data_IF_994806178484
#
_entry.id   IF_994806178484
#
_cell.length_a   1.000
_cell.length_b   1.000
_cell.length_c   1.000
_cell.angle_alpha   90.00
_cell.angle_beta   90.00
_cell.angle_gamma   90.00
#
_symmetry.space_group_name_H-M   'P 1'
#
loop_
_entity.id
_entity.type
_entity.pdbx_description
1 polymer ?
#
# COMPACT_ATOMS: atom_id res chain seq x y z
N UNK A 1 17.39 25.33 -11.27
CA UNK A 1 16.73 23.85 -11.64
C UNK A 1 17.11 22.93 -10.86
N UNK A 2 16.12 22.25 -10.41
CA UNK A 2 16.22 21.51 -9.06
C UNK A 2 16.06 20.08 -9.93
N UNK A 3 17.04 18.85 -10.45
CA UNK A 3 17.05 17.56 -11.18
C UNK A 3 15.96 17.36 -10.07
N UNK A 4 14.65 16.96 -10.55
CA UNK A 4 13.77 15.93 -10.00
C UNK A 4 13.77 15.03 -9.83
N UNK A 5 14.87 14.24 -8.81
CA UNK A 5 14.74 12.56 -9.25
C UNK A 5 14.18 11.73 -9.27
N UNK A 6 14.14 10.99 -10.95
CA UNK A 6 12.84 10.07 -11.18
C UNK A 6 12.70 9.15 -9.91
N UNK A 7 11.72 9.11 -9.44
CA UNK A 7 10.88 8.32 -8.61
C UNK A 7 10.59 7.27 -9.18
N UNK A 8 11.41 5.68 -9.06
CA UNK A 8 10.94 4.65 -9.51
C UNK A 8 9.91 4.56 -8.56
N UNK A 9 8.64 4.78 -9.40
CA UNK A 9 6.75 4.46 -8.67
C UNK A 9 7.12 2.90 -7.98
N UNK A 10 7.80 1.54 -8.91
CA UNK A 10 7.63 0.86 -9.04
C UNK A 10 9.36 0.05 -8.32
N UNK A 11 8.66 -0.99 -7.71
CA UNK A 11 9.98 -1.36 -6.71
C UNK A 11 11.02 -1.80 -7.75
N UNK A 12 12.14 -1.58 -7.03
CA UNK A 12 12.93 -1.96 -8.16
C UNK A 12 13.24 -4.23 -7.94
N UNK A 13 13.34 -4.84 -9.05
CA UNK A 13 13.05 -5.79 -8.88
C UNK A 13 14.47 -6.29 -7.85
N UNK A 14 15.64 -6.54 -7.59
CA UNK A 14 17.04 -6.48 -6.60
C UNK A 14 16.67 -5.30 -5.54
N UNK A 15 15.96 -5.64 -4.37
CA UNK A 15 16.67 -5.23 -3.07
C UNK A 15 15.42 -5.81 -2.11
N UNK A 16 16.67 -5.87 -0.89
CA UNK A 16 16.14 -6.55 0.54
C UNK A 16 15.22 -6.11 0.52
N UNK A 17 14.01 -7.01 0.50
CA UNK A 17 12.98 -7.38 1.26
C UNK A 17 12.71 -7.60 2.63
N UNK A 18 13.87 -8.42 3.25
CA UNK A 18 14.08 -8.48 4.72
C UNK A 18 14.43 -7.23 5.29
N UNK A 19 15.04 -6.11 5.05
CA UNK A 19 15.39 -4.70 5.05
C UNK A 19 14.13 -4.24 5.65
N UNK A 20 13.16 -3.89 4.16
CA UNK A 20 12.06 -3.23 4.02
C UNK A 20 10.73 -3.68 5.05
N UNK A 21 10.77 -5.18 5.13
CA UNK A 21 9.91 -6.10 6.19
C UNK A 21 10.00 -5.38 7.25
N UNK A 22 10.94 -5.22 8.11
CA UNK A 22 11.65 -4.74 9.20
C UNK A 22 11.77 -3.27 9.68
N UNK A 23 12.02 -2.76 8.49
CA UNK A 23 11.77 -1.31 9.03
C UNK A 23 10.50 -0.87 9.10
N UNK A 24 9.28 -1.29 7.81
CA UNK A 24 7.54 -1.41 8.03
C UNK A 24 7.42 -1.64 9.56
N UNK A 25 7.87 -3.09 10.02
CA UNK A 25 7.77 -3.54 11.13
C UNK A 25 7.49 -2.24 12.64
N UNK A 26 9.26 -2.39 12.46
CA UNK A 26 9.61 -1.16 13.32
C UNK A 26 8.56 0.18 13.86
N UNK A 27 8.90 0.52 12.23
CA UNK A 27 8.22 1.85 12.07
C UNK A 27 6.47 1.73 12.53
N UNK A 28 5.51 0.98 12.48
CA UNK A 28 4.39 0.50 13.08
C UNK A 28 4.36 0.45 14.41
N UNK A 29 5.19 -0.94 15.03
CA UNK A 29 4.96 -0.39 16.58
C UNK A 29 5.47 0.21 17.25
N UNK A 30 6.45 1.64 16.75
CA UNK A 30 6.76 2.95 17.12
C UNK A 30 5.72 3.71 17.40
N UNK A 31 4.64 3.85 16.41
CA UNK A 31 3.91 4.74 15.71
C UNK A 31 2.60 4.32 16.57
N UNK A 32 2.57 2.68 16.65
CA UNK A 32 1.20 2.58 17.76
C UNK A 32 1.71 2.74 19.28
N UNK A 33 2.81 2.41 19.78
CA UNK A 33 3.32 3.49 21.09
C UNK A 33 3.44 4.31 21.05
N UNK A 34 3.10 5.43 20.32
CA UNK A 34 3.56 6.34 20.39
C UNK A 34 1.55 6.94 20.66
N UNK A 35 1.09 6.45 19.68
CA UNK A 35 -0.33 6.63 19.55
C UNK A 35 -1.55 6.16 20.71
N UNK A 36 -0.59 5.22 21.61
CA UNK A 36 -1.60 4.32 22.39
C UNK A 36 -2.16 3.25 22.08
N UNK A 37 -1.79 3.11 20.75
CA UNK A 37 -2.44 1.62 19.76
C UNK A 37 -2.27 0.42 20.24
N UNK A 38 -3.10 -0.57 20.37
CA UNK A 38 -2.26 -1.97 20.79
C UNK A 38 -1.93 -2.55 18.98
N UNK A 39 -0.53 -2.74 19.11
CA UNK A 39 0.18 -3.55 18.09
C UNK A 39 0.27 -5.05 18.17
N UNK A 40 -1.09 -5.54 17.72
CA UNK A 40 -0.99 -7.45 18.46
C UNK A 40 -0.28 -8.23 17.28
N UNK A 41 0.48 -9.24 17.75
CA UNK A 41 0.81 -10.28 17.17
C UNK A 41 0.11 -10.76 15.66
N UNK A 42 -1.10 -10.81 15.42
CA UNK A 42 -1.38 -10.98 14.52
C UNK A 42 -1.42 -9.92 13.27
N UNK A 43 -1.78 -8.57 13.91
CA UNK A 43 -1.45 -7.21 12.77
C UNK A 43 -0.23 -7.27 12.72
N UNK A 44 0.57 -7.66 13.49
CA UNK A 44 2.15 -7.61 13.19
C UNK A 44 2.22 -9.11 12.16
N UNK A 45 1.66 -10.22 11.94
CA UNK A 45 1.69 -11.01 11.43
C UNK A 45 1.35 -10.63 9.43
N UNK A 46 -0.27 -9.97 10.10
CA UNK A 46 -0.84 -9.67 8.51
C UNK A 46 0.19 -8.46 7.45
N UNK A 47 0.59 -7.21 8.59
CA UNK A 47 1.29 -6.35 7.93
C UNK A 47 2.74 -7.01 7.17
N UNK A 48 3.39 -7.82 7.98
CA UNK A 48 4.66 -8.67 7.17
C UNK A 48 3.75 -9.66 5.80
N UNK A 49 2.84 -10.27 6.10
CA UNK A 49 2.78 -10.90 4.86
C UNK A 49 2.33 -9.85 3.60
N UNK A 50 1.58 -8.66 3.94
CA UNK A 50 1.38 -7.53 3.16
C UNK A 50 3.02 -7.54 2.51
N UNK A 51 4.12 -7.33 3.27
CA UNK A 51 5.37 -6.38 2.85
C UNK A 51 6.33 -8.02 2.25
N UNK A 52 5.46 -9.17 2.47
CA UNK A 52 6.30 -10.18 1.97
C UNK A 52 6.19 -10.54 0.54
N UNK A 53 5.28 -9.87 -0.30
CA UNK A 53 4.98 -9.65 -1.55
C UNK A 53 5.06 -8.23 -2.30
N UNK A 54 5.30 -7.99 -3.05
CA UNK A 54 5.61 -6.71 -3.84
C UNK A 54 4.80 -6.52 -4.82
N UNK A 55 3.81 -7.53 -4.83
CA UNK A 55 2.24 -7.79 -5.37
C UNK A 55 1.42 -7.32 -4.58
N UNK A 56 -0.54 -6.58 -5.01
CA UNK A 56 -1.04 -6.81 -4.08
C UNK A 56 -1.19 -8.18 -3.69
N UNK A 57 -1.60 -8.30 -2.28
CA UNK A 57 -2.18 -9.45 -1.49
C UNK A 57 -3.50 -9.59 -1.30
N UNK A 58 -4.29 -10.24 -1.97
CA UNK A 58 -5.57 -10.32 -1.57
C UNK A 58 -5.96 -11.02 -0.15
N UNK A 59 -6.82 -10.74 0.71
CA UNK A 59 -7.39 -11.31 2.10
C UNK A 59 -7.41 -12.66 1.91
N UNK A 60 -7.83 -13.17 1.13
CA UNK A 60 -7.80 -14.59 0.86
C UNK A 60 -6.56 -15.14 1.06
N UNK A 61 -5.18 -15.03 0.64
CA UNK A 61 -4.23 -15.08 0.10
C UNK A 61 -3.50 -15.01 1.70
N UNK A 62 -3.67 -13.80 2.18
CA UNK A 62 -2.87 -13.87 3.85
C UNK A 62 -3.66 -14.70 4.79
N UNK A 63 -5.22 -14.65 4.35
CA UNK A 63 -5.97 -16.22 5.14
C UNK A 63 -5.36 -17.40 4.84
N UNK A 64 -4.68 -17.91 3.95
CA UNK A 64 -4.11 -19.41 3.68
C UNK A 64 -2.89 -19.05 4.03
N UNK A 65 -1.98 -18.20 4.13
CA UNK A 65 -0.88 -17.81 4.71
C UNK A 65 -0.99 -18.00 6.00
N UNK A 66 -2.00 -17.34 7.08
CA UNK A 66 -2.08 -17.73 8.00
C UNK A 66 -2.33 -18.65 8.79
N UNK A 67 -2.98 -19.67 7.96
CA UNK A 67 -3.66 -21.20 8.08
C UNK A 67 -2.39 -21.86 8.20
N UNK A 68 -1.56 -22.22 7.34
CA UNK A 68 -0.18 -22.64 7.41
C UNK A 68 0.85 -22.63 8.22
N UNK A 69 0.87 -21.25 9.39
CA UNK A 69 0.86 -21.01 10.62
C UNK A 69 0.40 -21.81 11.83
N UNK A 70 1.13 -21.86 12.90
CA UNK A 70 0.81 -22.83 13.80
C UNK A 70 -0.49 -21.58 14.82
N UNK A 71 -1.41 -20.86 14.41
CA UNK A 71 -2.50 -19.95 14.68
C UNK A 71 -3.11 -19.91 13.69
N UNK A 72 -3.98 -20.75 13.36
CA UNK A 72 -5.16 -20.35 12.44
C UNK A 72 -6.25 -18.96 12.91
N UNK A 73 -6.32 -17.78 12.42
CA UNK A 73 -6.88 -16.43 12.43
C UNK A 73 -8.12 -16.84 11.74
N UNK A 74 -9.29 -17.04 12.60
CA UNK A 74 -10.64 -16.56 11.82
C UNK A 74 -10.94 -15.74 10.65
N UNK A 75 -11.65 -15.66 9.79
CA UNK A 75 -11.45 -14.72 8.76
C UNK A 75 -12.04 -13.45 9.16
N UNK A 76 -13.10 -13.18 9.84
CA UNK A 76 -13.25 -11.46 10.67
C UNK A 76 -12.18 -10.93 11.36
N UNK A 77 -11.32 -12.13 12.28
CA UNK A 77 -9.96 -11.21 13.13
C UNK A 77 -9.47 -10.73 11.88
N UNK A 78 -9.03 -11.70 10.74
CA UNK A 78 -8.01 -10.91 9.66
C UNK A 78 -8.56 -9.71 9.01
N UNK A 79 -9.94 -9.34 8.95
CA UNK A 79 -10.22 -8.05 8.34
C UNK A 79 -10.39 -7.36 9.29
N UNK A 80 -10.80 -7.75 10.70
CA UNK A 80 -9.91 -6.08 11.61
C UNK A 80 -8.48 -5.79 11.66
N UNK A 81 -8.20 -7.10 11.48
CA UNK A 81 -6.22 -6.78 11.33
C UNK A 81 -6.27 -5.56 10.36
N UNK A 82 -6.90 -6.20 8.66
CA UNK A 82 -6.55 -5.14 7.94
C UNK A 82 -6.95 -3.64 7.91
N UNK A 83 -8.61 -3.58 8.75
CA UNK A 83 -8.95 -2.43 8.61
C UNK A 83 -8.35 -1.46 9.39
N UNK A 84 -7.47 -2.14 10.62
CA UNK A 84 -6.60 -1.03 11.55
C UNK A 84 -5.33 -0.64 10.42
N UNK A 85 -4.92 -1.97 10.17
CA UNK A 85 -3.68 -1.39 9.18
C UNK A 85 -3.97 -0.72 8.05
N UNK A 86 -5.21 -0.19 7.63
CA UNK A 86 -5.68 0.69 6.59
C UNK A 86 -5.59 2.29 7.15
N UNK A 87 -6.42 1.91 8.23
CA UNK A 87 -6.77 2.94 8.91
C UNK A 87 -5.44 3.63 9.51
N UNK A 88 -4.75 2.81 9.87
CA UNK A 88 -3.40 3.65 10.41
C UNK A 88 -2.23 4.17 9.39
N UNK A 89 -2.79 4.07 8.13
CA UNK A 89 -1.68 3.98 7.39
C UNK A 89 -0.64 3.33 7.05
N UNK A 90 -0.72 1.89 7.54
CA UNK A 90 0.25 1.01 7.32
C UNK A 90 0.06 0.21 6.56
N UNK A 91 -1.14 0.37 5.61
CA UNK A 91 -1.08 -0.62 4.48
C UNK A 91 -2.46 0.05 3.15
N UNK A 92 -2.00 0.06 2.05
CA UNK A 92 -3.05 0.64 1.10
C UNK A 92 -4.01 -0.13 0.70
N UNK A 93 -5.18 -0.17 0.75
CA UNK A 93 -6.32 -0.77 0.24
C UNK A 93 -6.28 -0.19 -1.66
N UNK A 94 -6.17 -1.41 -2.74
CA UNK A 94 -6.51 -1.18 -3.76
C UNK A 94 -7.49 -1.95 -4.28
N UNK A 95 -8.48 -1.16 -4.52
CA UNK A 95 -9.96 -1.27 -4.21
C UNK A 95 -10.31 -1.93 -5.96
N UNK A 96 -10.01 -1.36 -7.26
CA UNK A 96 -9.86 -2.15 -8.62
C UNK A 96 -9.35 -3.50 -8.39
N UNK A 97 -8.35 -3.63 -7.64
CA UNK A 97 -7.73 -5.02 -7.14
C UNK A 97 -8.13 -5.86 -6.06
N UNK A 98 -9.38 -5.26 -5.11
CA UNK A 98 -9.58 -6.02 -3.60
C UNK A 98 -8.84 -6.56 -3.05
N UNK A 99 -7.21 -5.90 -3.23
CA UNK A 99 -5.97 -6.50 -2.41
C UNK A 99 -5.13 -5.33 -1.94
N UNK A 100 -4.36 -5.50 -1.18
CA UNK A 100 -3.90 -5.07 0.32
C UNK A 100 -2.25 -4.50 -0.04
N UNK A 101 -1.54 -3.63 -0.15
CA UNK A 101 -0.13 -3.47 -0.34
C UNK A 101 0.57 -2.48 0.86
N UNK A 102 1.68 -2.89 1.40
CA UNK A 102 2.22 -1.66 2.18
C UNK A 102 2.73 -0.51 1.81
N UNK A 103 2.67 0.10 3.21
CA UNK A 103 2.67 1.63 2.97
C UNK A 103 4.28 1.98 2.99
N UNK A 104 5.15 2.30 2.12
CA UNK A 104 6.09 2.75 2.50
C UNK A 104 6.57 4.20 2.87
N UNK A 105 5.72 4.93 3.53
CA UNK A 105 5.58 6.21 3.96
C UNK A 105 4.71 6.10 4.85
N UNK A 106 4.64 5.09 5.93
CA UNK A 106 3.81 4.99 6.85
C UNK A 106 4.17 5.81 7.55
N UNK A 107 2.33 6.78 8.13
CA UNK A 107 2.13 7.88 9.16
C UNK A 107 2.69 8.97 8.12
N UNK A 108 2.85 9.34 7.99
CA UNK A 108 3.10 10.75 6.82
C UNK A 108 1.17 10.82 6.05
N UNK A 109 0.57 11.97 6.31
CA UNK A 109 -0.48 12.51 5.20
C UNK A 109 0.15 12.39 4.12
N UNK A 110 -0.46 11.42 3.04
CA UNK A 110 -0.20 11.24 1.69
C UNK A 110 -1.56 10.81 1.45
N UNK A 111 -1.40 11.44 0.10
CA UNK A 111 -2.56 10.81 -0.91
C UNK A 111 -2.20 9.14 -1.33
N UNK A 112 -3.24 8.54 -1.29
CA UNK A 112 -3.06 7.14 -2.23
C UNK A 112 -2.89 7.59 -3.37
N UNK A 113 -1.75 7.34 -4.75
CA UNK A 113 -2.07 7.78 -5.95
C UNK A 113 -1.17 6.66 -6.18
N UNK A 114 -1.90 5.86 -7.01
CA UNK A 114 -1.27 4.49 -7.26
C UNK A 114 -1.28 4.12 -8.81
N UNK A 115 -0.71 3.79 -9.21
CA UNK A 115 -0.24 3.03 -10.51
C UNK A 115 0.07 1.87 -10.69
N UNK A 116 -1.18 0.54 -11.75
CA UNK A 116 -1.49 -0.21 -11.65
C UNK A 116 -0.84 -0.85 -13.06
N UNK A 117 -0.55 -1.87 -12.97
CA UNK A 117 0.45 -2.59 -14.41
C UNK A 117 -0.86 -3.95 -14.35
N UNK A 118 -1.87 -3.79 -15.72
CA UNK A 118 -2.48 -4.82 -16.20
C UNK A 118 -2.14 -5.79 -16.73
N UNK A 119 -0.84 -6.34 -16.87
CA UNK A 119 -0.16 -7.37 -17.29
C UNK A 119 0.28 -8.04 -15.89
N UNK A 120 1.41 -6.94 -15.12
CA UNK A 120 2.03 -7.66 -13.76
C UNK A 120 0.98 -7.36 -12.57
N UNK A 121 0.32 -6.97 -12.43
CA UNK A 121 -0.60 -6.79 -11.21
C UNK A 121 0.64 -6.11 -10.23
N UNK A 122 1.92 -5.37 -11.11
CA UNK A 122 2.23 -4.32 -9.91
C UNK A 122 1.85 -3.17 -9.84
N UNK A 123 2.14 -2.75 -8.37
CA UNK A 123 1.45 -1.43 -8.09
C UNK A 123 2.66 -0.46 -7.56
N UNK A 124 2.78 0.93 -7.93
CA UNK A 124 3.67 1.64 -7.57
C UNK A 124 2.89 2.37 -7.34
N UNK A 125 3.14 3.43 -6.14
CA UNK A 125 2.76 4.63 -5.29
C UNK A 125 3.43 6.01 -6.22
N UNK A 126 2.76 6.59 -6.92
CA UNK A 126 3.25 8.26 -7.15
C UNK A 126 2.69 8.86 -5.94
N UNK A 127 3.75 9.86 -5.56
CA UNK A 127 3.23 10.85 -4.40
C UNK A 127 3.46 12.32 -5.24
N UNK A 128 2.79 12.37 -5.60
CA UNK A 128 2.51 14.13 -6.50
C UNK A 128 1.39 15.11 -6.00
N UNK A 129 1.61 16.48 -4.95
CA UNK A 129 0.61 16.83 -4.15
C UNK A 129 0.28 17.97 -5.15
N UNK A 130 0.88 18.35 -6.15
CA UNK A 130 0.06 18.85 -7.46
C UNK A 130 -1.08 18.35 -7.83
N UNK A 131 -0.80 17.08 -8.38
CA UNK A 131 -2.62 16.38 -8.37
C UNK A 131 -3.36 16.14 -7.51
N UNK A 132 -3.30 16.02 -6.18
CA UNK A 132 -3.86 15.87 -4.84
C UNK A 132 -4.60 17.66 -4.50
N UNK A 133 -3.65 18.57 -4.59
CA UNK A 133 -4.63 19.97 -5.13
C UNK A 133 -4.94 20.20 -6.08
N UNK A 134 -4.61 19.83 -7.67
CA UNK A 134 -5.84 19.60 -8.46
C UNK A 134 -6.96 19.45 -8.17
N UNK A 135 -7.21 18.14 -7.70
CA UNK A 135 -8.72 17.59 -7.38
C UNK A 135 -9.20 18.09 -6.15
N UNK A 136 -8.88 18.30 -5.36
CA UNK A 136 -9.44 19.37 -4.17
C UNK A 136 -9.62 20.53 -4.83
N UNK A 137 -9.11 21.55 -5.72
CA UNK A 137 -9.47 22.49 -6.14
C UNK A 137 -10.76 22.15 -7.08
N UNK A 138 -10.52 21.00 -8.11
CA UNK A 138 -11.67 20.89 -9.21
C UNK A 138 -12.71 20.45 -8.15
N UNK A 139 -12.87 19.39 -7.13
CA UNK A 139 -14.01 19.49 -6.58
C UNK A 139 -14.51 20.20 -5.38
N UNK A 140 -13.96 21.27 -5.04
CA UNK A 140 -14.37 22.44 -4.52
C UNK A 140 -15.22 23.04 -4.97
N UNK A 141 -14.69 23.37 -6.31
CA UNK A 141 -15.31 24.58 -7.66
C UNK A 141 -16.82 23.33 -8.04
N UNK A 142 -17.18 22.11 -7.30
CA UNK A 142 -18.49 21.36 -7.98
C UNK A 142 -18.97 21.32 -6.67
N UNK A 143 -18.62 22.27 -5.73
CA UNK A 143 -19.40 21.99 -4.22
C UNK A 143 -19.09 20.94 -3.26
N UNK A 144 -18.03 19.71 -3.60
CA UNK A 144 -17.48 18.44 -3.05
C UNK A 144 -16.69 18.88 -1.95
N UNK A 145 -16.63 18.20 -1.05
CA UNK A 145 -15.75 18.44 0.15
C UNK A 145 -14.86 17.16 -0.20
N UNK A 146 -13.45 17.00 -0.06
CA UNK A 146 -12.69 15.35 -0.60
C UNK A 146 -12.32 15.25 0.53
N UNK A 147 -12.94 14.33 1.22
CA UNK A 147 -12.58 13.52 2.99
C UNK A 147 -11.30 12.87 2.44
N UNK A 148 -11.10 11.80 1.99
CA UNK A 148 -9.95 10.73 1.33
C UNK A 148 -9.87 10.70 -0.26
N UNK A 149 -8.94 11.49 -0.33
CA UNK A 149 -8.73 11.28 -2.08
C UNK A 149 -7.74 9.62 -2.38
N UNK A 150 -8.42 8.77 -3.58
CA UNK A 150 -7.61 7.74 -3.84
C UNK A 150 -7.69 8.00 -4.74
N UNK A 151 -6.67 7.79 -6.27
CA UNK A 151 -6.65 7.89 -7.22
C UNK A 151 -5.99 6.25 -7.80
N UNK A 152 -6.43 5.68 -8.67
CA UNK A 152 -5.76 4.30 -9.44
C UNK A 152 -5.67 4.24 -10.20
N UNK A 153 -4.72 4.23 -11.20
CA UNK A 153 -4.80 4.70 -12.52
C UNK A 153 -3.91 3.38 -13.37
N UNK A 154 -4.59 3.08 -14.36
CA UNK A 154 -4.16 1.34 -14.83
C UNK A 154 -3.71 1.63 -16.48
N UNK A 155 -2.52 0.89 -16.58
CA UNK A 155 -1.76 0.93 -17.37
C UNK A 155 -0.26 -0.24 -17.34
N UNK A 156 0.40 -0.02 -17.99
CA UNK A 156 1.33 -0.85 -18.26
C UNK A 156 3.04 -0.40 -17.80
N UNK A 157 3.27 -0.65 -16.68
CA UNK A 157 4.68 -0.46 -16.08
C UNK A 157 5.73 -0.78 -17.54
N UNK A 158 6.92 -0.25 -16.87
CA UNK A 158 7.95 -0.49 -18.22
C UNK A 158 8.37 -1.47 -19.11
N UNK A 159 8.76 -2.43 -17.96
CA UNK A 159 9.12 -3.83 -18.31
C UNK A 159 7.89 -4.41 -18.88
N UNK A 160 6.95 -4.22 -18.74
CA UNK A 160 5.37 -4.76 -19.65
C UNK A 160 5.37 -3.87 -20.53
N UNK A 161 5.60 -2.50 -20.77
CA UNK A 161 5.12 -2.10 -21.87
C UNK A 161 6.44 -2.41 -23.16
N UNK A 162 7.58 -2.68 -23.14
CA UNK A 162 8.89 -2.67 -23.48
C UNK A 162 8.77 -4.44 -24.40
N UNK A 163 7.97 -5.09 -23.66
CA UNK A 163 7.91 -6.37 -24.41
C UNK A 163 6.50 -6.06 -24.94
N UNK A 164 5.85 -5.37 -25.03
CA UNK A 164 4.42 -5.55 -25.81
C UNK A 164 4.74 -4.53 -26.99
N UNK A 165 6.22 -4.22 -27.50
CA UNK A 165 6.55 -3.06 -28.51
C UNK A 165 7.72 -3.84 -29.57
N UNK A 166 8.36 -5.14 -28.90
CA UNK A 166 9.03 -5.67 -29.00
C UNK A 166 8.38 -7.05 -29.90
#
# INVERSE_FOLDING_TARGET
MAKSKRQNAFPAPEHDHTACISDALVAAEDRCRARGLRFTPLRRRVLEIVWNRHAPTGAYDILEELRDGKRSAAPPTVYRALEFLVEHGFVHKIESLNAFVGCGRAGEEHTGQFLICQKCNQVGELDDPEISALIEKKAAGLGFAVAQPTIEISGLCRDCADVANG
#
